data_IF_453832096798
#
_entry.id   IF_453832096798
#
_cell.length_a   1.000
_cell.length_b   1.000
_cell.length_c   1.000
_cell.angle_alpha   90.00
_cell.angle_beta   90.00
_cell.angle_gamma   90.00
#
_symmetry.space_group_name_H-M   'P 1'
#
loop_
_entity.id
_entity.type
_entity.pdbx_description
1 polymer ?
#
# COMPACT_ATOMS: atom_id res chain seq x y z
N UNK A 1 10.01 7.91 25.44
CA UNK A 1 9.94 6.80 24.32
C UNK A 1 9.16 7.56 23.46
N UNK A 2 9.78 8.16 22.58
CA UNK A 2 8.39 8.55 21.35
C UNK A 2 7.61 7.12 20.42
N UNK A 3 6.53 7.28 20.68
CA UNK A 3 5.96 5.66 20.13
C UNK A 3 5.57 6.56 18.66
N UNK A 4 5.77 5.48 17.55
CA UNK A 4 4.90 6.01 16.36
C UNK A 4 3.35 6.67 16.65
N UNK A 5 2.97 7.82 16.60
CA UNK A 5 2.14 8.14 16.52
C UNK A 5 1.28 8.78 15.07
N UNK A 6 0.63 7.88 14.36
CA UNK A 6 -0.23 8.69 13.56
C UNK A 6 -1.09 9.34 13.34
N UNK A 7 -2.01 10.64 12.68
CA UNK A 7 -3.10 10.79 13.34
C UNK A 7 -4.26 9.52 13.13
N UNK A 8 -5.38 10.37 14.32
CA UNK A 8 -6.56 9.59 14.33
C UNK A 8 -7.40 9.71 13.11
N UNK A 9 -7.57 9.07 12.39
CA UNK A 9 -8.14 8.99 10.92
C UNK A 9 -9.83 8.31 11.38
N UNK A 10 -10.82 9.21 11.11
CA UNK A 10 -11.81 8.25 10.91
C UNK A 10 -12.47 7.27 10.14
N UNK A 11 -11.74 7.05 9.00
CA UNK A 11 -11.73 6.03 7.74
C UNK A 11 -10.49 6.58 7.32
N UNK A 12 -10.13 4.81 7.04
CA UNK A 12 -8.33 4.50 6.06
C UNK A 12 -8.77 4.30 5.07
N UNK A 13 -8.09 5.32 3.74
CA UNK A 13 -7.87 5.14 2.79
C UNK A 13 -7.04 4.14 2.38
N UNK A 14 -7.12 3.19 1.73
CA UNK A 14 -6.23 1.90 1.71
C UNK A 14 -6.17 1.41 0.54
N UNK A 15 -5.18 0.99 -0.06
CA UNK A 15 -4.68 0.77 -1.56
C UNK A 15 -3.97 -0.78 -1.56
N UNK A 16 -4.19 -1.60 -2.45
CA UNK A 16 -3.38 -2.31 -2.88
C UNK A 16 -2.32 -2.95 -4.01
N UNK A 17 -1.11 -3.32 -3.75
CA UNK A 17 -0.13 -3.23 -4.82
C UNK A 17 0.02 -4.77 -4.65
N UNK A 18 -0.25 -5.48 -5.67
CA UNK A 18 -0.23 -6.97 -5.53
C UNK A 18 -1.73 -7.64 -4.58
N UNK A 19 -2.25 -8.13 -5.96
CA UNK A 19 -3.48 -9.08 -5.68
C UNK A 19 -3.31 -10.42 -6.02
N UNK A 20 -2.32 -11.13 -5.94
CA UNK A 20 -2.21 -12.62 -6.29
C UNK A 20 -2.49 -13.46 -5.41
N UNK A 21 -1.76 -14.41 -4.59
CA UNK A 21 -2.53 -15.38 -3.98
C UNK A 21 -2.46 -14.87 -2.31
N UNK A 22 -1.27 -13.94 -1.61
CA UNK A 22 -1.30 -13.66 -0.61
C UNK A 22 -1.92 -12.14 -0.46
N UNK A 23 -1.85 -11.26 -1.23
CA UNK A 23 -2.55 -9.91 -1.51
C UNK A 23 -3.56 -10.05 -1.82
N UNK A 24 -4.39 -10.98 -2.73
CA UNK A 24 -5.40 -11.21 -2.38
C UNK A 24 -6.68 -11.84 -1.15
N UNK A 25 -5.71 -12.62 -0.45
CA UNK A 25 -6.20 -12.89 0.92
C UNK A 25 -5.97 -12.01 1.44
N UNK A 26 -5.36 -10.99 1.85
CA UNK A 26 -5.48 -9.36 2.47
C UNK A 26 -6.60 -8.63 2.47
N UNK A 27 -6.57 -8.73 0.87
CA UNK A 27 -7.98 -8.04 0.62
C UNK A 27 -9.30 -8.41 0.84
N UNK A 28 -9.40 -9.42 0.83
CA UNK A 28 -10.56 -10.19 1.47
C UNK A 28 -11.03 -10.00 2.94
N UNK A 29 -9.59 -10.27 3.26
CA UNK A 29 -9.80 -9.79 5.59
C UNK A 29 -10.23 -8.35 5.09
N UNK A 30 -10.01 -7.46 4.22
CA UNK A 30 -9.65 -6.07 4.46
C UNK A 30 -11.17 -5.48 4.54
N UNK A 31 -12.40 -6.30 2.98
CA UNK A 31 -13.15 -6.41 3.08
C UNK A 31 -14.34 -6.33 3.95
N UNK A 32 -14.12 -6.70 4.94
CA UNK A 32 -15.13 -6.60 5.86
C UNK A 32 -14.47 -6.49 6.90
N UNK A 33 -13.88 -5.44 7.49
CA UNK A 33 -13.59 -4.37 8.51
C UNK A 33 -13.71 -2.76 8.35
N UNK A 34 -14.46 -2.35 9.21
CA UNK A 34 -14.95 -1.34 9.80
C UNK A 34 -13.97 -0.53 9.93
N UNK A 35 -14.57 0.81 8.81
CA UNK A 35 -13.01 2.02 8.89
C UNK A 35 -12.05 2.19 8.06
N UNK A 36 -12.03 1.10 6.74
CA UNK A 36 -11.60 1.17 5.88
C UNK A 36 -12.26 1.45 4.88
N UNK A 37 -11.61 2.21 3.70
CA UNK A 37 -12.22 2.25 2.16
C UNK A 37 -11.57 1.59 1.61
N UNK A 38 -11.31 0.89 0.66
CA UNK A 38 -10.51 0.37 -0.51
C UNK A 38 -10.58 1.42 -1.82
N UNK A 39 -9.74 1.97 -2.62
CA UNK A 39 -9.76 2.85 -3.09
C UNK A 39 -8.88 2.77 -4.19
N UNK A 40 -7.88 1.71 -3.92
CA UNK A 40 -6.83 1.31 -5.38
C UNK A 40 -6.76 0.20 -5.14
N UNK A 41 -6.93 -0.65 -6.28
CA UNK A 41 -5.97 -1.98 -6.58
C UNK A 41 -5.18 -2.06 -8.06
N UNK A 42 -3.90 -2.35 -7.69
CA UNK A 42 -2.38 -1.81 -8.80
C UNK A 42 -1.94 -4.03 -9.11
N UNK A 43 -2.46 -4.11 -9.92
CA UNK A 43 -1.22 -5.56 -10.21
C UNK A 43 -0.49 -5.21 -11.68
N UNK A 44 0.34 -6.29 -11.85
CA UNK A 44 0.79 -6.51 -13.18
C UNK A 44 -0.52 -7.19 -14.30
N UNK A 45 -1.09 -7.89 -13.81
CA UNK A 45 -1.91 -8.76 -14.29
C UNK A 45 -3.12 -7.98 -14.38
N UNK A 46 -3.72 -7.74 -14.98
CA UNK A 46 -5.29 -6.86 -15.43
C UNK A 46 -6.30 -7.81 -15.20
N UNK A 47 -6.18 -9.48 -15.17
CA UNK A 47 -7.46 -10.11 -14.81
C UNK A 47 -7.08 -10.16 -13.09
N UNK A 48 -5.80 -10.07 -12.52
CA UNK A 48 -6.26 -10.03 -11.03
C UNK A 48 -6.26 -8.47 -10.70
N UNK A 49 -6.32 -7.49 -11.12
CA UNK A 49 -6.37 -6.71 -10.85
C UNK A 49 -7.96 -6.19 -10.99
N UNK A 50 -8.68 -6.59 -12.07
CA UNK A 50 -10.39 -7.17 -12.15
C UNK A 50 -10.95 -7.93 -11.07
N UNK A 51 -10.23 -9.02 -11.18
CA UNK A 51 -10.54 -9.89 -9.81
C UNK A 51 -10.75 -9.39 -8.35
N UNK A 52 -9.98 -7.96 -8.05
CA UNK A 52 -9.40 -7.57 -6.66
C UNK A 52 -10.57 -6.83 -6.63
N UNK A 53 -10.61 -5.90 -8.10
CA UNK A 53 -11.91 -4.77 -8.02
C UNK A 53 -13.15 -5.52 -7.78
N UNK A 54 -13.87 -6.72 -8.78
CA UNK A 54 -15.01 -7.13 -8.03
C UNK A 54 -15.47 -7.60 -7.13
N UNK A 55 -14.13 -7.88 -6.31
CA UNK A 55 -14.18 -8.24 -4.62
C UNK A 55 -15.19 -6.95 -4.10
N UNK A 56 -13.76 -6.23 -4.15
CA UNK A 56 -14.35 -4.94 -3.24
C UNK A 56 -15.80 -4.61 -3.72
N UNK A 57 -16.09 -4.29 -4.63
CA UNK A 57 -17.07 -3.84 -5.37
C UNK A 57 -18.63 -4.89 -5.13
N UNK A 58 -18.41 -6.44 -4.62
CA UNK A 58 -19.43 -7.34 -3.96
C UNK A 58 -19.46 -7.10 -2.77
N UNK A 59 -18.24 -6.94 -2.19
CA UNK A 59 -18.55 -7.21 -0.24
C UNK A 59 -18.93 -5.80 0.27
N UNK A 60 -18.11 -4.37 -0.54
CA UNK A 60 -18.38 -3.06 -0.01
C UNK A 60 -19.29 -2.13 -0.46
N UNK A 61 -20.16 -3.01 -2.15
CA UNK A 61 -20.77 -1.73 -2.41
C UNK A 61 -20.33 -0.47 -3.25
N UNK A 62 -18.99 -0.60 -3.07
CA UNK A 62 -18.23 0.50 -3.93
C UNK A 62 -16.80 0.01 -4.91
N UNK A 63 -16.60 0.39 -5.87
CA UNK A 63 -15.86 -0.11 -6.70
C UNK A 63 -14.77 0.92 -6.81
N UNK A 64 -13.51 0.22 -6.27
CA UNK A 64 -12.03 1.00 -6.35
C UNK A 64 -11.67 1.03 -7.58
N UNK A 65 -10.67 1.74 -7.80
CA UNK A 65 -9.86 1.76 -9.46
C UNK A 65 -9.13 0.96 -9.47
N UNK A 66 -8.96 0.40 -10.54
CA UNK A 66 -7.75 -0.60 -10.70
C UNK A 66 -6.71 0.04 -11.92
N UNK A 67 -5.65 -0.78 -11.25
CA UNK A 67 -4.35 -0.02 -11.97
C UNK A 67 -3.46 -1.11 -12.82
N UNK A 68 -3.06 -1.19 -13.69
CA UNK A 68 -2.66 -2.67 -14.36
C UNK A 68 -1.87 -2.17 -15.55
N UNK A 69 -1.19 -3.45 -16.06
CA UNK A 69 -0.24 -3.45 -17.64
C UNK A 69 1.19 -2.89 -17.62
N UNK A 70 1.67 -2.47 -16.11
CA UNK A 70 3.30 -1.75 -15.88
C UNK A 70 3.83 -1.19 -14.83
N UNK A 71 4.90 -2.13 -14.50
CA UNK A 71 5.94 -2.12 -13.38
C UNK A 71 5.79 -0.45 -12.29
N UNK A 72 5.64 0.18 -12.81
CA UNK A 72 5.16 2.00 -12.40
C UNK A 72 3.87 2.36 -12.54
N UNK A 73 2.86 1.45 -13.01
CA UNK A 73 1.53 2.11 -12.79
C UNK A 73 1.17 2.26 -10.96
N UNK A 74 1.56 1.48 -10.25
CA UNK A 74 1.47 1.86 -8.63
C UNK A 74 1.62 3.51 -8.35
N UNK A 75 3.02 3.86 -9.40
CA UNK A 75 3.28 5.61 -8.92
C UNK A 75 2.32 6.57 -9.40
N UNK A 76 1.36 5.79 -10.71
CA UNK A 76 0.06 6.27 -11.02
C UNK A 76 -1.30 6.48 -10.03
N UNK A 77 -1.02 5.47 -9.29
CA UNK A 77 -2.62 4.96 -8.09
C UNK A 77 -2.13 6.12 -7.08
N UNK A 78 -0.84 5.90 -6.77
CA UNK A 78 -0.03 6.68 -5.29
C UNK A 78 -0.44 8.21 -5.64
N UNK A 79 0.12 8.96 -7.02
CA UNK A 79 -0.15 10.27 -7.44
C UNK A 79 -1.58 10.54 -7.05
N UNK A 80 -2.42 10.12 -8.09
CA UNK A 80 -3.95 10.08 -8.23
C UNK A 80 -4.55 9.91 -6.85
N UNK A 81 -5.03 8.75 -6.30
CA UNK A 81 -5.59 8.72 -5.18
C UNK A 81 -5.06 8.94 -3.95
N UNK A 82 -3.41 9.35 -3.85
CA UNK A 82 -3.35 9.83 -2.69
C UNK A 82 -4.11 8.82 -1.07
N UNK A 83 -3.56 7.57 -1.27
CA UNK A 83 -3.80 6.38 0.18
C UNK A 83 -3.31 6.85 1.17
N UNK A 84 -3.98 6.44 2.22
CA UNK A 84 -3.70 6.99 3.83
C UNK A 84 -2.42 5.86 4.03
N UNK A 85 -2.96 4.41 3.20
CA UNK A 85 -2.08 3.59 3.72
C UNK A 85 -1.73 2.40 2.14
N UNK A 86 -0.95 1.70 2.17
CA UNK A 86 -0.85 0.34 1.33
C UNK A 86 -0.40 -0.72 1.60
N UNK A 87 -1.09 -1.49 1.47
CA UNK A 87 -0.18 -3.52 2.06
C UNK A 87 -0.12 -3.70 0.10
N UNK A 88 1.42 -4.12 0.33
CA UNK A 88 2.10 -4.73 -0.50
C UNK A 88 2.22 -6.34 -0.25
N UNK A 89 1.99 -6.99 -1.66
CA UNK A 89 2.27 -8.38 -1.87
C UNK A 89 2.40 -8.50 -3.56
N UNK A 90 3.87 -7.98 -3.69
CA UNK A 90 4.47 -7.91 -4.63
C UNK A 90 5.48 -9.47 -4.85
N UNK A 91 6.07 -9.62 -6.08
CA UNK A 91 7.49 -9.84 -5.53
C UNK A 91 8.65 -9.66 -4.84
N UNK A 92 9.30 -10.37 -3.86
CA UNK A 92 10.19 -9.81 -3.37
C UNK A 92 11.70 -8.82 -3.82
N UNK A 93 11.34 -8.87 -4.93
CA UNK A 93 12.68 -8.05 -5.49
C UNK A 93 12.09 -6.41 -5.67
N UNK A 94 10.80 -6.33 -5.73
CA UNK A 94 10.07 -5.17 -5.92
C UNK A 94 9.43 -4.52 -4.19
N UNK A 95 9.46 -5.13 -3.04
CA UNK A 95 8.90 -4.74 -2.02
C UNK A 95 9.54 -3.69 -1.53
N UNK A 96 10.67 -3.22 -1.32
CA UNK A 96 11.58 -2.35 -0.73
C UNK A 96 11.25 -0.99 -1.79
N UNK A 97 11.39 -1.29 -2.36
CA UNK A 97 10.94 -0.11 -3.96
C UNK A 97 9.96 0.89 -3.74
N UNK A 98 8.90 -0.60 -3.62
CA UNK A 98 7.63 -0.15 -3.78
C UNK A 98 7.22 0.57 -1.99
N UNK A 99 7.76 0.08 -1.55
CA UNK A 99 7.45 0.49 -0.06
C UNK A 99 8.11 2.22 0.30
N UNK A 100 9.25 2.41 -0.01
CA UNK A 100 9.72 3.35 -0.14
C UNK A 100 8.99 4.51 -1.16
N UNK A 101 8.43 3.81 -2.26
CA UNK A 101 7.55 4.78 -3.15
C UNK A 101 6.80 5.06 -2.14
N UNK A 102 5.84 4.69 -1.89
CA UNK A 102 4.46 4.36 -1.22
C UNK A 102 4.78 5.55 0.17
N UNK A 103 5.59 5.30 0.85
CA UNK A 103 6.13 6.45 2.33
C UNK A 103 6.58 7.72 1.22
N UNK A 104 7.48 8.26 0.49
CA UNK A 104 7.28 9.09 -0.20
C UNK A 104 6.58 10.19 -0.49
N UNK A 105 5.31 9.03 -1.19
CA UNK A 105 3.42 9.95 -1.75
C UNK A 105 3.07 9.98 -0.20
N UNK A 106 3.41 10.07 0.49
CA UNK A 106 2.31 10.06 1.64
C UNK A 106 2.04 8.47 2.57
N UNK A 107 2.19 7.82 1.99
CA UNK A 107 1.20 6.71 2.41
C UNK A 107 2.10 5.51 3.69
N UNK A 108 1.58 5.14 4.45
CA UNK A 108 1.77 4.14 5.42
C UNK A 108 1.47 2.82 4.29
N UNK A 109 3.04 1.79 4.24
CA UNK A 109 3.15 0.69 3.86
C UNK A 109 3.53 -0.46 4.86
N UNK A 110 2.61 -1.30 4.48
CA UNK A 110 2.51 -2.94 4.91
C UNK A 110 2.73 -3.83 3.69
N UNK A 111 4.12 -4.27 4.43
CA UNK A 111 4.57 -4.84 3.41
C UNK A 111 4.72 -6.35 3.90
N UNK A 112 4.28 -7.28 2.91
CA UNK A 112 4.54 -8.89 3.07
C UNK A 112 6.47 -9.57 3.18
N UNK A 113 6.32 -10.34 4.05
CA UNK A 113 7.81 -11.10 3.97
C UNK A 113 7.96 -11.75 2.80
N UNK A 114 9.36 -11.43 2.39
CA UNK A 114 10.11 -10.84 2.99
C UNK A 114 10.09 -9.35 2.92
N UNK A 115 10.73 -8.37 3.56
CA UNK A 115 10.71 -6.84 3.56
C UNK A 115 11.87 -6.14 2.15
N UNK A 116 12.84 -6.56 2.06
CA UNK A 116 13.86 -6.80 1.65
C UNK A 116 14.81 -7.88 1.08
N UNK A 117 15.11 -7.92 -0.26
CA UNK A 117 16.25 -9.04 -0.32
C UNK A 117 17.79 -8.83 -0.06
N UNK A 118 17.91 -7.20 0.42
CA UNK A 118 19.64 -7.02 0.68
C UNK A 118 19.60 -5.86 1.48
N UNK A 119 21.20 -5.74 2.20
CA UNK A 119 20.84 -4.84 3.41
C UNK A 119 21.04 -3.48 2.70
N UNK A 120 21.02 -3.30 1.45
CA UNK A 120 21.07 -2.09 0.77
C UNK A 120 19.28 -1.27 0.75
N UNK A 121 18.69 -2.43 0.65
CA UNK A 121 17.38 -2.02 0.36
C UNK A 121 16.65 -2.19 2.03
N UNK A 122 17.37 -2.64 2.87
CA UNK A 122 17.21 -2.29 4.46
C UNK A 122 17.51 -1.02 4.32
N UNK A 123 18.77 -0.20 4.51
CA UNK A 123 19.28 0.70 4.15
C UNK A 123 18.06 2.21 4.04
N UNK A 124 17.54 1.38 3.06
CA UNK A 124 16.96 2.62 1.83
C UNK A 124 15.53 2.61 2.82
N UNK A 125 14.80 1.56 3.57
CA UNK A 125 13.59 1.64 4.19
C UNK A 125 13.68 2.15 5.33
N UNK A 126 15.10 2.32 6.11
CA UNK A 126 15.03 2.66 7.50
C UNK A 126 15.54 4.30 7.03
N UNK A 127 16.32 4.44 6.11
CA UNK A 127 16.43 5.98 5.96
C UNK A 127 15.22 6.31 5.43
N UNK A 128 14.40 6.35 4.51
CA UNK A 128 13.03 6.83 4.06
C UNK A 128 12.08 7.14 5.15
N UNK A 129 11.94 5.67 6.00
CA UNK A 129 11.02 5.63 7.19
C UNK A 129 11.63 6.74 8.08
N UNK A 130 12.77 6.81 8.29
CA UNK A 130 13.40 8.12 9.20
C UNK A 130 13.17 9.71 8.84
N UNK A 131 13.42 9.56 7.75
CA UNK A 131 13.36 10.99 6.69
C UNK A 131 12.05 11.45 7.01
N UNK A 132 10.99 11.26 6.86
CA UNK A 132 9.26 11.53 6.64
C UNK A 132 8.67 11.27 8.19
N UNK A 133 9.25 10.14 9.17
CA UNK A 133 8.26 10.58 10.22
C UNK A 133 9.32 11.17 11.62
N UNK A 134 10.40 11.33 11.28
CA UNK A 134 11.27 12.51 12.39
C UNK A 134 11.34 13.59 11.63
N UNK A 135 10.73 13.95 10.60
CA UNK A 135 10.57 15.41 10.23
C UNK A 135 9.16 16.07 10.72
N UNK A 136 8.27 14.95 10.34
CA UNK A 136 7.21 15.36 11.27
C UNK A 136 7.51 16.00 12.55
N UNK A 137 7.90 14.65 13.49
CA UNK A 137 8.34 15.49 14.76
C UNK A 137 9.03 16.50 15.27
N UNK A 138 9.56 17.23 14.60
CA UNK A 138 10.57 18.11 14.41
C UNK A 138 9.60 19.44 14.61
N UNK A 139 8.88 19.38 13.68
CA UNK A 139 7.82 20.59 12.89
C UNK A 139 6.83 20.75 14.32
N UNK A 140 6.99 19.98 15.31
CA UNK A 140 5.78 20.49 16.55
C UNK A 140 6.46 20.80 17.42
#
# INVERSE_FOLDING_TARGET
MGGFKAPRLGRIRLAFIGVGGRGFSHLAQMCVMDGVEIVGICDLKEELTKRGVDRVLSRMGKSPLGYSGGDMEYLTMLKELKPDAVIISTDWSSHARIACDSMKHGAHAFVEVPLAVSLEELWSLVDTSCLLYTSDAADE
#
